data_IF_953731369344
#
_entry.id   IF_953731369344
#
_cell.length_a   1.000
_cell.length_b   1.000
_cell.length_c   1.000
_cell.angle_alpha   90.00
_cell.angle_beta   90.00
_cell.angle_gamma   90.00
#
_symmetry.space_group_name_H-M   'P 1'
#
loop_
_entity.id
_entity.type
_entity.pdbx_description
1 polymer ?
#
# COMPACT_ATOMS: atom_id res chain seq x y z
N UNK A 1 -5.14 -25.00 12.37
CA UNK A 1 -5.38 -24.35 11.16
C UNK A 1 -6.95 -23.56 11.49
N UNK A 2 -6.98 -22.57 10.98
CA UNK A 2 -8.54 -21.88 10.84
C UNK A 2 -8.91 -21.78 9.75
N UNK A 3 -10.20 -21.10 9.33
CA UNK A 3 -10.67 -20.85 8.72
C UNK A 3 -10.42 -19.06 7.73
N UNK A 4 -10.22 -18.96 6.78
CA UNK A 4 -9.11 -17.42 6.01
C UNK A 4 -8.21 -18.30 6.44
N UNK A 5 -7.74 -18.77 6.62
CA UNK A 5 -6.29 -19.20 7.20
C UNK A 5 -5.58 -20.01 5.60
N UNK A 6 -4.05 -19.68 5.22
CA UNK A 6 -3.72 -19.77 3.80
C UNK A 6 -2.66 -21.18 4.83
N UNK A 7 -2.29 -22.39 4.41
CA UNK A 7 -2.04 -23.45 4.77
C UNK A 7 -0.64 -23.59 3.56
N UNK A 8 0.49 -24.45 3.64
CA UNK A 8 1.26 -24.68 2.48
C UNK A 8 1.42 -26.28 2.94
N UNK A 9 1.43 -27.08 2.04
CA UNK A 9 1.49 -28.33 2.07
C UNK A 9 2.97 -28.65 0.71
N UNK A 10 4.33 -29.42 1.43
CA UNK A 10 5.00 -29.01 -0.05
C UNK A 10 5.30 -27.72 -0.53
N UNK A 11 5.18 -27.34 -1.88
CA UNK A 11 5.61 -26.06 -2.52
C UNK A 11 3.61 -25.88 -3.07
N UNK A 12 2.88 -26.58 -2.42
CA UNK A 12 1.12 -25.99 -2.47
C UNK A 12 0.83 -24.71 -1.61
N UNK A 13 0.25 -23.81 -2.16
CA UNK A 13 -0.34 -22.55 -1.00
C UNK A 13 -2.00 -22.89 -1.59
N UNK A 14 -2.93 -23.25 -0.46
CA UNK A 14 -4.40 -23.90 -0.22
C UNK A 14 -4.88 -23.21 0.85
N UNK A 15 -6.28 -22.10 0.54
CA UNK A 15 -6.95 -21.22 1.64
C UNK A 15 -7.69 -22.14 2.16
N UNK A 16 -8.09 -22.16 3.48
CA UNK A 16 -8.70 -22.99 4.11
C UNK A 16 -10.51 -22.25 4.04
N UNK A 17 -10.93 -22.84 3.61
CA UNK A 17 -12.99 -22.20 3.24
C UNK A 17 -13.57 -22.85 4.23
N UNK A 18 -13.41 -23.36 5.01
CA UNK A 18 -14.02 -24.57 6.14
C UNK A 18 -13.04 -25.22 6.79
N UNK A 19 -13.72 -25.96 8.40
CA UNK A 19 -13.21 -26.41 9.31
C UNK A 19 -13.89 -27.26 10.22
N UNK A 20 -14.27 -28.34 9.77
CA UNK A 20 -15.22 -29.74 10.18
C UNK A 20 -14.37 -30.79 10.88
N UNK A 21 -13.83 -30.52 12.32
CA UNK A 21 -13.15 -31.15 12.77
C UNK A 21 -11.52 -31.28 12.35
N UNK A 22 -11.16 -32.73 11.93
CA UNK A 22 -9.84 -32.18 11.27
C UNK A 22 -9.86 -32.29 9.73
N UNK A 23 -10.81 -32.19 9.53
CA UNK A 23 -11.56 -32.64 7.84
C UNK A 23 -11.23 -30.89 7.11
N UNK A 24 -10.42 -30.68 6.58
CA UNK A 24 -10.70 -28.75 6.11
C UNK A 24 -10.80 -29.46 5.29
N UNK A 25 -11.59 -28.15 4.44
CA UNK A 25 -12.18 -27.75 2.95
C UNK A 25 -11.12 -26.28 2.46
N UNK A 26 -10.38 -26.92 1.71
CA UNK A 26 -9.68 -25.79 0.72
C UNK A 26 -9.46 -25.15 -0.64
N UNK A 27 -9.95 -24.19 -0.73
CA UNK A 27 -9.44 -23.81 -2.33
C UNK A 27 -7.87 -23.77 -2.52
N UNK A 28 -8.05 -24.49 -3.50
CA UNK A 28 -6.13 -25.11 -4.04
C UNK A 28 -5.65 -24.13 -4.92
N UNK A 29 -4.19 -23.90 -5.22
CA UNK A 29 -3.29 -23.12 -5.88
C UNK A 29 -3.84 -21.88 -5.66
N UNK A 30 -3.46 -21.27 -4.30
CA UNK A 30 -3.57 -19.53 -4.23
C UNK A 30 -2.41 -19.32 -4.56
N UNK A 31 -2.34 -18.26 -4.56
CA UNK A 31 -1.19 -17.30 -4.72
C UNK A 31 -0.32 -17.49 -6.00
N UNK A 32 -0.76 -18.25 -7.24
CA UNK A 32 -0.16 -18.53 -7.89
C UNK A 32 0.59 -20.14 -8.17
N UNK A 33 0.40 -20.62 -7.17
CA UNK A 33 1.36 -21.96 -6.78
C UNK A 33 0.31 -22.94 -7.50
N UNK A 34 1.12 -23.93 -7.92
CA UNK A 34 1.06 -25.33 -8.91
C UNK A 34 -0.06 -25.90 -7.68
N UNK A 35 -0.64 -26.72 -8.68
CA UNK A 35 -1.23 -27.72 -7.78
C UNK A 35 -0.27 -29.56 -7.76
N UNK A 36 -0.42 -29.49 -6.43
CA UNK A 36 0.94 -30.84 -6.31
C UNK A 36 -0.40 -32.49 -6.07
N UNK A 37 0.39 -33.46 -5.98
CA UNK A 37 -0.20 -34.78 -5.16
C UNK A 37 0.55 -34.57 -3.71
N UNK A 38 0.08 -34.37 -3.23
CA UNK A 38 0.56 -34.62 -1.31
C UNK A 38 0.59 -36.26 -0.87
N UNK A 39 1.72 -36.71 -0.50
CA UNK A 39 2.05 -37.95 0.19
C UNK A 39 0.82 -37.95 1.47
N UNK A 40 0.69 -39.32 1.99
CA UNK A 40 0.11 -38.90 3.93
C UNK A 40 0.82 -39.04 4.53
N UNK A 41 0.65 -38.16 5.20
CA UNK A 41 1.07 -37.59 6.82
C UNK A 41 2.52 -36.51 6.10
N UNK A 42 2.62 -35.98 4.81
CA UNK A 42 3.13 -34.66 4.49
C UNK A 42 2.36 -33.46 5.36
N UNK A 43 3.54 -32.82 5.97
CA UNK A 43 3.76 -31.44 7.02
C UNK A 43 2.86 -30.54 6.46
N UNK A 44 2.18 -29.93 7.50
CA UNK A 44 1.19 -28.92 6.65
C UNK A 44 1.77 -27.64 7.57
N UNK A 45 2.40 -26.84 7.33
CA UNK A 45 3.00 -25.42 7.67
C UNK A 45 2.03 -24.28 7.69
N UNK A 46 1.55 -23.41 8.62
CA UNK A 46 0.98 -21.98 8.43
C UNK A 46 1.77 -21.24 8.94
N UNK A 47 1.78 -20.42 7.61
CA UNK A 47 2.63 -18.60 8.56
C UNK A 47 2.19 -17.72 9.10
N UNK A 48 2.40 -17.96 10.92
CA UNK A 48 1.63 -17.27 11.73
C UNK A 48 3.05 -16.24 12.45
N UNK A 49 4.17 -16.48 11.90
CA UNK A 49 4.94 -15.79 12.17
C UNK A 49 5.60 -14.47 10.81
N UNK A 50 5.37 -13.14 11.35
CA UNK A 50 6.15 -12.29 10.80
C UNK A 50 7.35 -11.41 10.92
N UNK A 51 8.32 -11.51 10.51
CA UNK A 51 9.70 -10.74 10.92
C UNK A 51 8.94 -9.24 10.22
N UNK A 52 9.53 -8.18 11.01
CA UNK A 52 9.02 -6.66 10.81
C UNK A 52 10.30 -5.70 10.47
N UNK A 53 10.45 -5.32 9.53
CA UNK A 53 11.92 -4.14 9.99
C UNK A 53 11.12 -3.21 11.01
N UNK A 54 11.70 -2.53 11.80
CA UNK A 54 11.06 -1.48 12.83
C UNK A 54 12.11 -0.08 12.70
N UNK A 55 11.30 0.71 13.48
CA UNK A 55 11.79 2.16 12.86
C UNK A 55 11.17 2.66 12.01
N UNK A 56 10.42 2.14 11.11
CA UNK A 56 10.01 2.80 9.76
C UNK A 56 9.75 4.33 9.78
N UNK A 57 10.07 5.47 8.81
CA UNK A 57 9.98 6.46 8.69
C UNK A 57 10.25 7.73 10.02
N UNK A 58 11.25 7.21 10.30
CA UNK A 58 11.57 8.02 11.17
C UNK A 58 11.05 7.63 12.79
N UNK A 59 10.33 6.99 12.70
CA UNK A 59 9.55 6.46 14.49
C UNK A 59 10.64 5.59 14.88
N UNK A 60 10.80 6.09 16.49
CA UNK A 60 11.22 4.93 17.28
C UNK A 60 11.15 3.63 17.07
N UNK A 61 11.81 2.57 17.19
CA UNK A 61 11.75 1.53 17.18
C UNK A 61 10.51 0.88 18.87
N UNK A 62 9.37 0.31 18.80
CA UNK A 62 8.56 -0.14 19.91
C UNK A 62 8.48 -1.30 19.95
N UNK A 63 8.46 -2.10 20.91
CA UNK A 63 8.65 -3.69 21.84
C UNK A 63 6.93 -3.79 21.15
N UNK A 64 7.08 -5.08 20.42
CA UNK A 64 5.77 -5.84 20.02
C UNK A 64 5.73 -6.60 20.72
N UNK A 65 4.65 -6.78 22.08
CA UNK A 65 4.34 -8.51 22.44
C UNK A 65 3.59 -9.53 21.71
N UNK A 66 3.55 -10.42 21.98
CA UNK A 66 2.92 -11.55 21.42
C UNK A 66 1.22 -11.76 21.81
N UNK A 67 0.48 -11.27 20.55
CA UNK A 67 -0.82 -11.35 20.07
C UNK A 67 -1.22 -9.41 20.13
N UNK A 68 -0.39 -8.67 20.23
CA UNK A 68 -0.64 -7.59 19.79
C UNK A 68 -1.25 -7.14 18.88
N UNK A 69 -2.28 -5.79 18.85
CA UNK A 69 -3.13 -5.86 17.64
C UNK A 69 -2.17 -5.16 17.06
N UNK A 70 -2.42 -5.47 15.54
CA UNK A 70 -1.56 -4.97 14.30
C UNK A 70 -2.72 -4.47 13.34
N UNK A 71 -2.23 -3.00 12.98
CA UNK A 71 -2.98 -2.32 12.14
C UNK A 71 -2.00 -1.88 11.01
N UNK A 72 -2.69 -1.87 9.72
CA UNK A 72 -2.46 -1.32 8.43
C UNK A 72 -1.69 0.02 8.71
N UNK A 73 -1.04 0.83 8.18
CA UNK A 73 -0.81 2.02 8.08
C UNK A 73 -0.82 2.44 6.66
N UNK A 74 -2.42 3.29 6.14
CA UNK A 74 -3.01 3.26 5.40
C UNK A 74 -2.98 4.77 5.54
N UNK A 75 -2.79 5.20 3.87
CA UNK A 75 -2.21 6.90 3.95
C UNK A 75 -3.29 7.44 4.13
N UNK A 76 -3.27 8.95 4.42
CA UNK A 76 -4.55 9.46 4.13
C UNK A 76 -5.24 9.79 3.05
N UNK A 77 -6.25 9.97 2.68
CA UNK A 77 -7.21 10.15 1.36
C UNK A 77 -6.98 10.80 0.59
N UNK A 78 -6.55 12.35 1.65
CA UNK A 78 -5.83 13.77 0.87
C UNK A 78 -4.37 13.76 0.27
N UNK A 79 -3.52 12.78 0.89
CA UNK A 79 -2.41 12.26 0.23
C UNK A 79 -1.89 11.22 -1.15
N UNK A 80 -3.16 10.54 -1.04
CA UNK A 80 -3.40 9.54 -1.67
C UNK A 80 -3.64 10.44 -3.17
N UNK A 81 -4.67 11.40 -3.08
CA UNK A 81 -5.37 12.25 -3.86
C UNK A 81 -3.93 13.10 -4.74
N UNK A 82 -3.36 13.83 -3.68
CA UNK A 82 -2.46 14.29 -4.21
C UNK A 82 -1.47 13.68 -4.84
N UNK A 83 -0.84 12.52 -4.63
CA UNK A 83 -0.23 10.97 -5.15
C UNK A 83 -0.86 11.00 -6.41
N UNK A 84 -1.79 11.15 -7.10
CA UNK A 84 -2.55 11.13 -8.11
C UNK A 84 -2.57 12.31 -9.03
N UNK A 85 -3.20 13.59 -8.73
CA UNK A 85 -2.86 14.60 -8.73
C UNK A 85 -1.35 14.82 -9.38
N UNK A 86 -0.29 14.85 -8.75
CA UNK A 86 0.94 14.72 -9.43
C UNK A 86 1.20 14.09 -10.36
N UNK A 87 0.98 13.01 -10.22
CA UNK A 87 1.37 11.79 -11.37
C UNK A 87 0.96 11.90 -12.56
N UNK A 88 -0.72 12.97 -12.26
CA UNK A 88 -1.08 13.12 -13.54
C UNK A 88 -0.79 14.38 -14.29
N UNK A 89 -0.53 15.28 -13.27
CA UNK A 89 0.39 16.12 -13.52
C UNK A 89 1.25 16.45 -14.86
N UNK A 90 2.45 15.67 -13.97
CA UNK A 90 3.58 15.44 -14.82
C UNK A 90 3.40 14.58 -16.01
N UNK A 91 2.43 13.47 -15.95
CA UNK A 91 1.98 12.91 -17.33
C UNK A 91 1.60 14.08 -18.22
N UNK A 92 0.64 14.47 -17.70
CA UNK A 92 0.28 15.95 -18.80
C UNK A 92 1.22 16.74 -19.46
N UNK A 93 2.22 16.79 -18.50
CA UNK A 93 3.30 18.26 -18.95
C UNK A 93 4.22 17.60 -19.76
N UNK A 94 4.38 15.85 -19.61
CA UNK A 94 5.42 14.93 -20.38
C UNK A 94 4.63 15.48 -21.76
N UNK A 95 3.55 15.30 -22.49
CA UNK A 95 2.87 15.13 -23.31
C UNK A 95 3.07 16.68 -24.03
N UNK A 96 3.29 17.98 -23.31
CA UNK A 96 3.17 19.20 -23.54
C UNK A 96 4.95 19.47 -23.68
N UNK A 97 5.80 18.65 -23.53
CA UNK A 97 7.31 18.39 -23.69
C UNK A 97 7.80 19.41 -22.60
N UNK A 98 7.25 20.01 -21.37
CA UNK A 98 7.34 20.88 -20.48
C UNK A 98 7.22 21.97 -20.71
N UNK A 99 6.90 22.28 -22.01
CA UNK A 99 6.51 23.96 -22.18
C UNK A 99 5.85 24.66 -21.53
N UNK A 100 6.23 25.58 -20.65
CA UNK A 100 5.69 26.58 -20.06
C UNK A 100 4.59 27.61 -20.48
N UNK A 101 4.73 27.39 -21.81
CA UNK A 101 3.68 28.74 -22.61
C UNK A 101 3.37 27.54 -24.13
N UNK A 102 1.46 27.75 -23.72
CA UNK A 102 0.64 27.53 -25.04
C UNK A 102 0.60 28.53 -26.18
N UNK A 103 0.23 28.79 -26.87
CA UNK A 103 -0.09 29.54 -28.12
C UNK A 103 1.13 29.96 -28.96
N UNK A 104 0.80 31.18 -29.59
CA UNK A 104 1.44 31.67 -30.52
C UNK A 104 0.83 32.72 -31.19
N UNK A 105 1.94 34.21 -31.19
CA UNK A 105 2.04 35.62 -30.98
C UNK A 105 0.72 35.87 -29.91
N UNK A 106 0.10 37.05 -30.26
CA UNK A 106 -0.94 37.97 -29.37
C UNK A 106 -1.58 36.99 -28.57
N UNK A 107 -2.05 35.45 -29.15
CA UNK A 107 -2.78 34.25 -28.40
C UNK A 107 -2.30 33.79 -27.11
N UNK A 108 -0.52 34.21 -26.94
CA UNK A 108 0.58 33.17 -26.09
C UNK A 108 -0.29 33.32 -24.89
N UNK A 109 -0.30 32.19 -23.44
CA UNK A 109 -0.66 32.45 -22.71
C UNK A 109 0.18 31.26 -22.11
N UNK A 110 0.64 31.84 -20.32
CA UNK A 110 0.64 30.68 -19.29
C UNK A 110 0.12 30.08 -18.83
N UNK A 111 0.71 28.61 -18.71
CA UNK A 111 -0.03 27.38 -18.48
C UNK A 111 -0.61 27.66 -16.64
N UNK A 112 -1.36 27.85 -16.51
CA UNK A 112 -1.60 28.54 -14.73
C UNK A 112 -1.82 26.45 -14.12
N UNK A 113 -1.48 26.16 -13.47
CA UNK A 113 -1.66 24.86 -12.89
C UNK A 113 -2.41 24.57 -11.55
N UNK A 114 -3.71 25.44 -11.45
CA UNK A 114 -4.31 26.28 -9.79
C UNK A 114 -4.72 25.07 -10.01
N UNK A 115 -5.22 23.64 -10.55
CA UNK A 115 -5.90 22.90 -9.97
C UNK A 115 -5.35 21.94 -9.06
N UNK A 116 -3.84 21.28 -10.00
CA UNK A 116 -2.29 21.63 -8.21
C UNK A 116 -2.40 21.90 -7.44
N UNK A 117 -2.10 23.23 -7.80
CA UNK A 117 -1.79 24.46 -6.52
C UNK A 117 -2.70 23.68 -5.55
N UNK A 118 -4.20 24.13 -5.50
CA UNK A 118 -5.10 23.83 -4.70
C UNK A 118 -5.04 22.44 -3.56
N UNK A 119 -4.93 21.55 -4.48
CA UNK A 119 -4.96 20.15 -3.76
C UNK A 119 -3.62 19.81 -3.12
N UNK A 120 -2.23 20.89 -3.67
CA UNK A 120 -1.49 20.27 -2.69
C UNK A 120 -1.56 21.36 -1.34
N UNK A 121 -2.30 22.91 -1.10
CA UNK A 121 -2.56 23.75 -0.26
C UNK A 121 -3.17 22.66 0.57
N UNK A 122 -4.25 22.03 0.21
CA UNK A 122 -5.34 21.35 0.98
C UNK A 122 -4.19 20.04 1.69
N UNK A 123 -4.11 19.54 1.02
CA UNK A 123 -3.05 18.58 1.73
C UNK A 123 -1.93 19.11 2.50
N UNK A 124 -1.34 20.00 2.63
CA UNK A 124 -0.28 20.64 3.26
C UNK A 124 -1.14 21.30 4.54
N UNK A 125 -2.49 21.56 4.27
CA UNK A 125 -3.18 22.78 5.43
C UNK A 125 -3.80 21.02 6.79
N UNK A 126 -4.32 20.03 6.33
CA UNK A 126 -4.51 19.19 6.63
C UNK A 126 -3.11 18.38 7.15
N UNK A 127 -2.05 17.99 7.19
CA UNK A 127 -1.39 17.73 7.62
C UNK A 127 0.14 18.06 8.03
N UNK A 128 0.36 18.92 7.58
CA UNK A 128 1.69 19.60 7.58
C UNK A 128 2.07 19.69 8.75
N UNK A 129 2.93 19.42 9.46
CA UNK A 129 3.84 19.20 11.23
C UNK A 129 3.57 20.85 11.33
N UNK A 130 3.46 21.50 12.26
CA UNK A 130 3.38 22.93 12.76
C UNK A 130 4.44 22.51 13.46
N UNK A 131 5.77 23.30 12.82
CA UNK A 131 6.80 23.84 13.39
C UNK A 131 6.09 25.35 13.57
N UNK A 132 5.64 25.37 14.99
CA UNK A 132 5.58 26.96 15.70
C UNK A 132 6.56 27.52 15.31
N UNK A 133 6.21 28.97 15.01
CA UNK A 133 7.27 29.78 14.34
C UNK A 133 8.69 29.77 15.57
N UNK A 134 9.70 29.99 14.90
CA UNK A 134 11.36 29.88 15.52
C UNK A 134 11.13 31.33 16.69
N UNK A 135 10.96 30.93 17.42
CA UNK A 135 11.69 32.07 18.39
C UNK A 135 12.86 32.49 18.55
N UNK A 136 13.09 33.35 17.63
CA UNK A 136 14.31 34.12 17.65
C UNK A 136 14.43 35.37 19.27
#
# INVERSE_FOLDING_TARGET
VKTNEVITIDAERMLVTAVAGNVLTVKRAVDGTVLATHTDGADIYAPRTLTVARAQVGTTAATHLTAAAIVKNVPPGLISELCLAEVLYARAQEKGHFALTVGQGEAEREVSGKGIADVRKRAEEAYRRNRGPRAI
#
